data_IF_556259690924
#
_entry.id   IF_556259690924
#
_cell.length_a   1.000
_cell.length_b   1.000
_cell.length_c   1.000
_cell.angle_alpha   90.00
_cell.angle_beta   90.00
_cell.angle_gamma   90.00
#
_symmetry.space_group_name_H-M   'P 1'
#
loop_
_entity.id
_entity.type
_entity.pdbx_description
1 polymer ?
#
# COMPACT_ATOMS: atom_id res chain seq x y z
N UNK A 1 -10.30 -10.22 -7.60
CA UNK A 1 -8.83 -9.18 -7.37
C UNK A 1 -9.15 -7.91 -7.23
N UNK A 2 -10.26 -7.17 -7.46
CA UNK A 2 -10.67 -6.27 -7.40
C UNK A 2 -10.81 -5.67 -6.59
N UNK A 3 -11.06 -6.27 -4.78
CA UNK A 3 -10.80 -5.78 -3.34
C UNK A 3 -9.41 -5.21 -3.06
N UNK A 4 -8.14 -5.81 -3.72
CA UNK A 4 -6.85 -6.10 -3.36
C UNK A 4 -6.52 -4.91 -4.07
N UNK A 5 -6.98 -4.27 -5.43
CA UNK A 5 -6.58 -3.02 -6.43
C UNK A 5 -7.32 -2.26 -5.30
N UNK A 6 -8.99 -2.03 -5.20
CA UNK A 6 -9.08 -0.71 -4.17
C UNK A 6 -8.47 -0.40 -2.89
N UNK A 7 -7.69 -1.73 -2.16
CA UNK A 7 -7.32 -1.77 -1.03
C UNK A 7 -6.29 -0.77 -1.35
N UNK A 8 -5.41 -0.84 -2.52
CA UNK A 8 -4.00 -0.60 -2.49
C UNK A 8 -4.04 1.30 -2.98
N UNK A 9 -5.15 1.56 -4.06
CA UNK A 9 -5.15 2.70 -4.34
C UNK A 9 -6.06 3.37 -3.48
N UNK A 10 -6.65 3.46 -2.32
CA UNK A 10 -7.60 3.84 -0.92
C UNK A 10 -6.27 3.79 -0.44
N UNK A 11 -4.90 3.33 0.07
CA UNK A 11 -4.29 3.39 0.42
C UNK A 11 -3.20 4.40 -0.04
N UNK A 12 -3.24 4.68 -1.00
CA UNK A 12 -2.16 5.24 -1.48
C UNK A 12 -2.81 6.41 -1.92
N UNK A 13 -4.01 7.16 -1.63
CA UNK A 13 -4.25 8.04 -1.00
C UNK A 13 -4.18 8.63 -0.03
N UNK A 14 -4.67 7.63 0.81
CA UNK A 14 -4.30 8.10 2.10
C UNK A 14 -3.17 7.95 2.71
N UNK A 15 -1.91 7.99 2.08
CA UNK A 15 -0.33 7.73 2.01
C UNK A 15 0.14 8.82 3.17
N UNK A 16 -0.40 10.18 2.50
CA UNK A 16 0.12 11.20 3.16
C UNK A 16 -0.41 11.37 4.82
N UNK A 17 -1.52 10.42 4.72
CA UNK A 17 -2.11 10.34 6.61
C UNK A 17 -1.26 9.79 7.70
N UNK A 18 -1.02 8.43 6.47
CA UNK A 18 -0.01 7.79 7.49
C UNK A 18 1.52 8.06 7.80
N UNK A 19 1.74 9.49 7.18
CA UNK A 19 2.84 9.95 7.11
C UNK A 19 3.23 11.25 8.03
N UNK A 20 2.14 12.10 7.81
CA UNK A 20 1.61 12.96 8.53
C UNK A 20 1.13 13.07 10.10
N UNK A 21 0.54 11.85 10.48
CA UNK A 21 0.47 11.33 11.84
C UNK A 21 -0.59 11.88 12.71
N UNK A 22 -1.19 13.25 11.87
CA UNK A 22 -2.15 14.26 12.34
C UNK A 22 -3.58 13.22 12.67
N UNK A 23 -3.95 11.52 11.93
CA UNK A 23 -4.44 10.81 12.14
C UNK A 23 -3.95 9.33 12.56
N UNK A 24 -4.93 9.11 13.63
CA UNK A 24 -4.86 8.01 14.16
C UNK A 24 -4.58 6.78 13.06
N UNK A 25 -3.46 5.69 13.07
CA UNK A 25 -3.72 4.48 12.16
C UNK A 25 -4.44 3.92 11.80
N UNK A 26 -4.69 3.30 13.39
CA UNK A 26 -6.48 2.64 13.06
C UNK A 26 -7.73 3.64 12.68
N UNK A 27 -7.70 4.53 12.78
CA UNK A 27 -8.87 5.29 12.60
C UNK A 27 -8.38 5.30 10.41
N UNK A 28 -7.46 5.51 9.86
CA UNK A 28 -7.17 5.42 8.43
C UNK A 28 -7.74 4.23 8.52
N UNK A 29 -7.48 2.86 8.91
CA UNK A 29 -7.54 1.95 8.47
C UNK A 29 -8.68 1.79 8.52
N UNK A 30 -10.03 1.91 9.27
CA UNK A 30 -11.18 1.56 9.43
C UNK A 30 -11.93 2.70 8.05
N UNK A 31 -11.24 3.64 7.92
CA UNK A 31 -12.07 4.63 6.51
C UNK A 31 -11.71 3.56 5.92
N UNK A 32 -10.71 3.06 5.31
CA UNK A 32 -10.32 1.87 4.11
C UNK A 32 -11.27 0.95 4.37
N UNK A 33 -11.49 0.42 5.54
CA UNK A 33 -12.25 -0.63 5.29
C UNK A 33 -13.97 -0.25 5.25
N UNK A 34 -14.38 0.94 5.25
CA UNK A 34 -15.68 1.48 5.21
C UNK A 34 -15.70 1.43 3.70
N UNK A 35 -15.08 2.06 2.97
CA UNK A 35 -14.75 1.86 1.74
C UNK A 35 -15.15 1.07 0.90
N UNK A 36 -14.21 0.18 1.07
CA UNK A 36 -14.18 -1.60 0.60
C UNK A 36 -15.33 -1.96 0.89
N UNK A 37 -16.12 -1.53 1.62
CA UNK A 37 -17.32 -1.75 2.09
C UNK A 37 -18.25 -1.84 1.07
N UNK A 38 -18.90 -0.27 0.86
CA UNK A 38 -19.28 0.45 -0.20
C UNK A 38 -18.94 -0.13 -1.25
N UNK A 39 -17.99 -0.21 -1.71
CA UNK A 39 -17.61 -0.56 -3.19
C UNK A 39 -18.34 -1.74 -3.31
N UNK A 40 -17.41 -3.15 -2.92
CA UNK A 40 -17.79 -4.52 -2.89
C UNK A 40 -19.56 -4.59 -2.31
N UNK A 41 -20.46 -4.52 -3.31
CA UNK A 41 -21.91 -4.86 -3.56
C UNK A 41 -22.33 -6.11 -3.19
N UNK A 42 -22.10 -6.92 -2.26
CA UNK A 42 -21.82 -7.88 -1.54
C UNK A 42 -22.04 -7.94 0.11
N UNK A 43 -22.41 -6.66 0.61
CA UNK A 43 -22.39 -6.81 1.70
C UNK A 43 -21.61 -7.52 3.19
N UNK A 44 -20.18 -7.54 2.52
CA UNK A 44 -19.45 -8.51 3.18
C UNK A 44 -18.76 -7.22 4.25
N UNK A 45 -18.64 -7.46 5.40
CA UNK A 45 -18.21 -6.90 6.70
C UNK A 45 -16.96 -6.74 6.58
N UNK A 46 -15.55 -6.20 5.96
CA UNK A 46 -14.33 -5.96 6.04
C UNK A 46 -14.22 -5.19 7.51
N UNK A 47 -13.42 -5.64 8.15
CA UNK A 47 -12.81 -4.91 9.21
C UNK A 47 -11.50 -4.16 9.36
N UNK A 48 -10.81 -2.98 9.73
CA UNK A 48 -9.69 -2.31 9.95
C UNK A 48 -8.55 -3.43 10.03
N UNK A 49 -8.60 -4.31 10.51
CA UNK A 49 -7.13 -5.71 11.10
C UNK A 49 -7.34 -6.29 9.91
N UNK A 50 -8.38 -6.91 9.26
CA UNK A 50 -8.43 -7.54 8.27
C UNK A 50 -7.96 -6.57 6.71
N UNK A 51 -8.05 -5.63 6.31
CA UNK A 51 -7.03 -4.25 5.89
C UNK A 51 -6.01 -4.42 6.18
N UNK A 52 -5.57 -4.13 6.90
CA UNK A 52 -4.42 -4.09 7.83
C UNK A 52 -3.33 -5.69 7.31
N UNK A 53 -3.58 -6.44 8.03
CA UNK A 53 -3.29 -7.97 7.94
C UNK A 53 -2.95 -7.67 6.29
N UNK A 54 -4.44 -7.72 5.51
CA UNK A 54 -3.75 -8.03 4.12
C UNK A 54 -3.22 -7.16 3.14
N UNK A 55 -3.27 -6.20 3.23
CA UNK A 55 -2.11 -4.86 2.78
C UNK A 55 -1.05 -5.57 3.01
N UNK A 56 -0.33 -5.74 4.70
CA UNK A 56 0.94 -6.37 5.06
C UNK A 56 1.52 -7.65 4.90
N UNK A 57 0.44 -8.21 4.32
CA UNK A 57 0.98 -9.81 3.62
C UNK A 57 1.22 -9.43 2.01
N UNK A 58 0.60 -9.04 1.78
CA UNK A 58 1.00 -8.43 0.46
C UNK A 58 2.15 -7.45 0.30
N UNK A 59 2.80 -6.71 0.65
CA UNK A 59 3.65 -5.99 1.21
C UNK A 59 4.91 -7.13 1.30
N UNK A 60 4.33 -8.15 2.39
CA UNK A 60 5.65 -8.74 2.56
C UNK A 60 5.83 -9.65 1.69
N UNK A 61 4.62 -10.36 0.79
CA UNK A 61 4.99 -10.72 -0.35
C UNK A 61 5.65 -10.35 -1.88
N UNK A 62 5.45 -8.76 -2.35
CA UNK A 62 6.21 -8.02 -2.92
C UNK A 62 7.46 -7.89 -2.71
N UNK A 63 8.03 -7.59 -1.32
CA UNK A 63 9.37 -7.69 -0.96
C UNK A 63 10.19 -9.08 -1.07
N UNK A 64 9.75 -10.57 -0.16
CA UNK A 64 9.95 -11.56 -0.52
C UNK A 64 10.41 -12.05 -2.46
N UNK A 65 9.93 -11.16 -3.17
CA UNK A 65 9.78 -11.72 -4.67
C UNK A 65 10.72 -10.64 -5.14
N UNK A 66 10.71 -9.14 -4.24
CA UNK A 66 11.49 -8.70 -5.46
C UNK A 66 13.26 -8.75 -4.54
N UNK A 67 13.20 -9.33 -3.67
CA UNK A 67 14.58 -9.65 -2.84
C UNK A 67 15.10 -11.29 -2.99
N UNK A 68 14.18 -11.85 -3.84
CA UNK A 68 14.76 -13.22 -4.39
C UNK A 68 14.36 -13.68 -5.96
N UNK A 69 14.97 -12.21 -6.87
CA UNK A 69 15.18 -12.33 -8.09
C UNK A 69 15.94 -13.40 -8.99
N UNK A 70 15.50 -14.47 -9.00
CA UNK A 70 15.75 -15.72 -9.72
C UNK A 70 15.03 -17.08 -9.41
N UNK A 71 14.33 -17.52 -8.23
CA UNK A 71 14.04 -18.56 -7.83
C UNK A 71 12.59 -18.74 -8.51
N UNK A 72 11.52 -19.05 -8.99
CA UNK A 72 10.20 -19.72 -9.74
C UNK A 72 9.47 -18.39 -10.26
N UNK A 73 9.24 -18.55 -11.62
CA UNK A 73 8.18 -18.04 -12.20
C UNK A 73 6.50 -18.45 -11.38
N UNK A 74 6.04 -17.36 -10.55
CA UNK A 74 4.76 -17.39 -10.90
C UNK A 74 4.06 -16.54 -10.94
N UNK A 75 2.86 -16.53 -11.63
CA UNK A 75 2.37 -15.46 -12.45
C UNK A 75 2.37 -14.12 -11.94
N UNK A 76 2.55 -13.33 -12.73
CA UNK A 76 2.44 -11.39 -12.52
C UNK A 76 0.94 -11.14 -12.08
N UNK A 77 0.96 -11.04 -10.98
CA UNK A 77 -0.19 -10.79 -9.85
C UNK A 77 -0.08 -9.37 -10.13
N UNK A 78 -1.68 -9.81 -10.54
CA UNK A 78 -1.87 -8.07 -11.17
C UNK A 78 -1.89 -6.77 -10.17
N UNK A 79 -1.47 -6.62 -9.02
CA UNK A 79 -1.30 -6.11 -7.53
C UNK A 79 -0.02 -5.22 -7.78
N UNK A 80 1.35 -6.22 -8.72
CA UNK A 80 2.11 -5.45 -8.80
C UNK A 80 2.52 -4.53 -8.83
N UNK A 81 2.41 -4.22 -9.95
CA UNK A 81 2.27 -3.18 -10.81
C UNK A 81 2.11 -1.66 -10.03
N UNK A 82 0.46 -2.00 -9.03
CA UNK A 82 0.31 -1.03 -8.51
C UNK A 82 1.60 -0.91 -6.99
N UNK A 83 1.65 -1.94 -6.55
CA UNK A 83 3.04 -2.24 -5.36
C UNK A 83 4.34 -1.28 -5.91
N UNK A 84 4.68 -1.56 -7.29
CA UNK A 84 5.82 -0.63 -7.88
C UNK A 84 5.72 0.82 -7.76
N UNK A 85 4.49 0.72 -8.42
CA UNK A 85 4.06 2.36 -8.12
C UNK A 85 4.18 3.04 -6.53
N UNK A 86 3.59 2.39 -5.69
CA UNK A 86 2.92 2.41 -4.12
C UNK A 86 4.70 2.57 -4.04
N UNK A 87 5.16 1.82 -4.17
CA UNK A 87 6.64 1.35 -3.10
C UNK A 87 7.75 1.88 -3.97
N UNK A 88 7.51 1.99 -5.07
CA UNK A 88 8.93 2.54 -6.22
C UNK A 88 8.69 4.28 -5.85
N UNK A 89 7.39 4.85 -5.76
CA UNK A 89 7.35 6.25 -5.56
C UNK A 89 8.16 6.58 -3.65
N UNK A 90 8.09 5.40 -3.00
CA UNK A 90 8.69 6.43 -1.98
C UNK A 90 9.97 5.93 -1.92
N UNK A 91 10.81 5.10 -3.16
CA UNK A 91 12.00 5.30 -3.32
C UNK A 91 12.76 6.41 -3.85
N UNK A 92 11.44 6.91 -4.88
CA UNK A 92 11.83 8.28 -5.85
C UNK A 92 12.13 9.72 -5.22
N UNK A 93 11.26 9.80 -3.91
CA UNK A 93 10.89 10.89 -2.79
C UNK A 93 11.86 10.45 -1.69
N UNK A 94 12.70 9.38 -1.73
CA UNK A 94 13.97 9.25 -0.21
C UNK A 94 14.92 9.69 -0.99
N UNK A 95 15.03 9.64 -2.55
CA UNK A 95 16.14 10.22 -3.35
C UNK A 95 16.21 11.79 -3.56
N UNK A 96 15.23 12.39 -3.16
CA UNK A 96 15.13 13.65 -3.50
C UNK A 96 15.44 14.83 -2.41
N UNK A 97 15.79 14.00 -1.24
CA UNK A 97 15.96 14.61 0.31
C UNK A 97 17.35 14.68 0.83
N UNK A 98 18.39 14.65 -0.28
CA UNK A 98 19.66 14.57 -0.07
C UNK A 98 20.11 16.02 -1.47
N UNK A 99 19.98 17.03 -1.70
CA UNK A 99 20.72 18.06 -2.44
C UNK A 99 19.73 19.18 -2.17
N UNK A 100 20.52 20.20 -0.73
CA UNK A 100 20.65 21.60 -0.94
C UNK A 100 21.31 21.95 0.42
N UNK A 101 22.52 20.95 0.77
CA UNK A 101 23.62 21.97 1.28
C UNK A 101 24.21 22.77 0.54
N UNK A 102 24.20 23.87 0.11
CA UNK A 102 24.85 24.91 0.00
C UNK A 102 24.61 26.42 1.02
N UNK A 103 25.25 26.34 1.84
CA UNK A 103 25.50 27.35 2.85
C UNK A 103 26.39 27.90 3.47
N UNK A 104 27.09 29.10 1.92
CA UNK A 104 28.50 30.30 2.51
C UNK A 104 30.10 29.15 2.48
#
# INVERSE_FOLDING_TARGET
>A
HEVILLLLEEYNLRQNDFVTGKIFKKKIWSLIAEMDIKEIKHGYKITEIQCLSKFSELKRTYKAVKDHNNKSGNGIRSYFSHMDILLGLKLFMSSMSTVLSTGK
#
